data_IF_624124645363
#
_entry.id   IF_624124645363
#
_cell.length_a   1.000
_cell.length_b   1.000
_cell.length_c   1.000
_cell.angle_alpha   90.00
_cell.angle_beta   90.00
_cell.angle_gamma   90.00
#
_symmetry.space_group_name_H-M   'P 1'
#
loop_
_entity.id
_entity.type
_entity.pdbx_description
1 polymer ?
#
# COMPACT_ATOMS: atom_id res chain seq x y z
N UNK A 1 25.98 -12.01 19.19
CA UNK A 1 25.59 -11.61 19.41
C UNK A 1 25.16 -10.89 17.89
N UNK A 2 24.66 -11.11 16.82
CA UNK A 2 24.11 -10.55 15.67
C UNK A 2 23.52 -8.97 15.35
N UNK A 3 24.55 -8.79 14.40
CA UNK A 3 24.07 -7.20 13.87
C UNK A 3 23.53 -7.31 12.48
N UNK A 4 22.67 -6.44 12.33
CA UNK A 4 22.32 -6.06 10.81
C UNK A 4 22.65 -5.43 10.27
N UNK A 5 23.69 -5.01 9.22
CA UNK A 5 24.19 -3.68 8.37
C UNK A 5 23.36 -3.72 7.15
N UNK A 6 22.60 -2.21 7.13
CA UNK A 6 22.13 -1.89 5.96
C UNK A 6 22.36 -0.61 5.42
N UNK A 7 22.06 -0.40 4.09
CA UNK A 7 22.51 0.65 3.67
C UNK A 7 21.44 1.93 3.85
N UNK A 8 21.85 3.15 4.37
CA UNK A 8 21.06 4.16 4.91
C UNK A 8 20.17 4.78 3.66
N UNK A 9 19.08 5.42 4.02
CA UNK A 9 17.90 5.47 2.69
C UNK A 9 17.26 6.82 3.47
N UNK A 10 18.09 7.20 4.50
CA UNK A 10 17.27 8.78 5.55
C UNK A 10 17.06 9.68 4.26
N UNK A 11 16.31 10.82 4.38
CA UNK A 11 16.19 11.40 3.39
C UNK A 11 15.53 11.18 2.13
N UNK A 12 15.06 9.46 2.00
CA UNK A 12 14.77 9.65 0.39
C UNK A 12 13.28 9.68 0.46
N UNK A 13 12.61 9.77 -0.80
CA UNK A 13 10.91 9.68 -0.88
C UNK A 13 10.52 8.60 -0.46
N UNK A 14 9.40 8.23 0.55
CA UNK A 14 8.84 6.83 1.10
C UNK A 14 7.57 6.90 -0.07
N UNK A 15 7.24 5.87 -0.29
CA UNK A 15 6.15 5.59 -1.07
C UNK A 15 5.28 4.32 -0.68
N UNK A 16 4.18 4.00 -0.91
CA UNK A 16 3.60 2.55 -0.32
C UNK A 16 2.51 2.04 -1.44
N UNK A 17 2.27 1.33 -1.32
CA UNK A 17 1.45 0.09 -2.47
C UNK A 17 0.43 -0.89 -1.81
N UNK A 18 -0.81 -0.25 -1.40
CA UNK A 18 -1.48 -1.44 -0.91
C UNK A 18 -2.10 -2.55 -2.62
N UNK A 19 -1.88 -3.64 -1.95
CA UNK A 19 -1.95 -4.25 -2.66
C UNK A 19 -3.22 -6.08 -2.48
N UNK A 20 -3.46 -6.16 -3.30
CA UNK A 20 -5.02 -7.40 -2.85
C UNK A 20 -4.37 -8.19 -4.07
N UNK A 21 -4.05 -9.84 -3.47
CA UNK A 21 -4.03 -10.89 -4.57
C UNK A 21 -4.50 -12.32 -3.84
N UNK A 22 -5.00 -12.91 -4.86
CA UNK A 22 -5.87 -14.07 -4.92
C UNK A 22 -5.37 -15.26 -4.96
N UNK A 23 -5.72 -16.39 -4.75
CA UNK A 23 -5.07 -17.68 -5.39
C UNK A 23 -5.22 -18.30 -6.68
N UNK A 24 -5.94 -17.66 -7.65
CA UNK A 24 -5.68 -17.61 -9.17
C UNK A 24 -5.16 -16.11 -9.74
N UNK A 25 -3.99 -15.80 -9.53
CA UNK A 25 -3.51 -14.76 -9.19
C UNK A 25 -3.74 -13.40 -10.04
N UNK A 26 -5.02 -13.36 -9.32
CA UNK A 26 -5.46 -12.25 -9.76
C UNK A 26 -4.75 -10.82 -8.70
N UNK A 27 -4.18 -9.78 -9.22
CA UNK A 27 -3.01 -9.19 -8.37
C UNK A 27 -3.28 -7.80 -8.77
N UNK A 28 -4.05 -6.55 -7.92
CA UNK A 28 -4.39 -5.16 -7.89
C UNK A 28 -3.59 -4.74 -7.22
N UNK A 29 -3.53 -3.38 -7.76
CA UNK A 29 -3.08 -2.48 -6.71
C UNK A 29 -4.43 -1.24 -6.28
N UNK A 30 -4.65 -1.97 -4.82
CA UNK A 30 -6.04 -0.33 -4.49
C UNK A 30 -5.48 0.71 -4.31
N UNK A 31 -4.34 1.40 -4.22
CA UNK A 31 -4.26 2.60 -3.92
C UNK A 31 -2.45 2.66 -3.54
N UNK A 32 -2.05 3.57 -4.08
CA UNK A 32 -0.20 4.34 -4.18
C UNK A 32 -0.62 5.09 -2.92
N UNK A 33 0.48 5.20 -1.75
CA UNK A 33 0.51 5.99 -0.94
C UNK A 33 1.89 6.93 -1.04
N UNK A 34 1.46 8.24 -0.48
CA UNK A 34 2.94 8.87 -0.44
C UNK A 34 2.96 9.55 1.25
N UNK A 35 4.43 9.18 1.36
CA UNK A 35 4.64 9.59 2.67
C UNK A 35 5.04 11.22 2.49
N UNK A 36 4.65 12.59 3.09
CA UNK A 36 5.26 13.41 3.15
C UNK A 36 6.44 13.68 3.56
N UNK A 37 6.86 12.92 5.05
CA UNK A 37 7.95 13.21 5.68
C UNK A 37 8.69 12.30 4.94
N UNK A 38 9.90 12.53 4.71
CA UNK A 38 11.06 11.38 4.28
C UNK A 38 11.51 10.26 5.09
N UNK A 39 12.10 9.20 4.51
CA UNK A 39 12.88 8.16 5.18
C UNK A 39 13.52 8.53 6.41
N UNK A 40 12.79 7.46 7.47
CA UNK A 40 13.76 8.13 9.02
C UNK A 40 12.28 8.68 9.89
N UNK A 41 11.49 8.86 9.01
CA UNK A 41 9.96 9.03 9.97
C UNK A 41 9.15 7.74 10.14
N UNK A 42 8.95 7.74 10.90
CA UNK A 42 7.54 6.37 10.89
C UNK A 42 6.46 6.34 9.79
N UNK A 43 6.16 5.89 9.29
CA UNK A 43 5.04 5.54 8.10
C UNK A 43 4.06 6.03 9.24
N UNK A 44 3.62 5.56 10.28
CA UNK A 44 2.39 5.83 11.02
C UNK A 44 2.25 7.05 11.75
N UNK A 45 3.68 7.67 11.44
CA UNK A 45 3.29 9.07 12.36
C UNK A 45 3.62 10.45 11.66
N UNK A 46 3.33 9.91 9.80
CA UNK A 46 4.09 10.81 8.85
C UNK A 46 2.42 11.56 8.21
N UNK A 47 2.79 12.69 8.08
CA UNK A 47 1.42 12.78 6.89
C UNK A 47 1.55 11.84 5.61
N UNK A 48 0.14 11.47 5.06
CA UNK A 48 0.19 10.55 4.08
C UNK A 48 -0.58 11.56 3.58
N UNK A 49 -0.38 10.87 2.03
CA UNK A 49 -1.69 11.20 0.87
C UNK A 49 -2.06 10.38 0.07
N UNK A 50 -3.07 9.94 -0.80
CA UNK A 50 -3.55 8.86 -1.26
C UNK A 50 -4.00 9.69 -2.75
N UNK A 51 -4.44 9.17 -3.80
CA UNK A 51 -3.46 8.68 -3.97
C UNK A 51 -1.88 8.54 -4.18
N UNK A 52 -0.67 8.55 -4.06
CA UNK A 52 0.70 9.09 -4.28
C UNK A 52 0.78 10.48 -5.85
N UNK A 53 0.94 11.77 -4.97
CA UNK A 53 1.52 12.70 -5.99
C UNK A 53 2.65 13.31 -6.98
N UNK A 54 3.76 12.90 -6.70
CA UNK A 54 4.56 12.75 -6.89
C UNK A 54 5.70 11.65 -7.62
N UNK A 55 5.09 11.05 -7.98
CA UNK A 55 5.31 9.74 -8.96
C UNK A 55 5.02 9.88 -10.68
N UNK A 56 5.87 9.92 -11.44
CA UNK A 56 5.80 9.80 -12.57
C UNK A 56 4.51 8.64 -12.77
N UNK A 57 3.91 8.47 -14.39
CA UNK A 57 3.59 7.56 -14.44
C UNK A 57 4.39 5.97 -14.79
N UNK A 58 5.69 6.20 -15.20
CA UNK A 58 6.89 5.64 -15.33
C UNK A 58 7.27 4.70 -13.93
N UNK A 59 7.06 5.89 -12.93
CA UNK A 59 7.51 5.47 -11.48
C UNK A 59 6.64 4.73 -10.86
N UNK A 60 5.41 4.92 -11.40
CA UNK A 60 3.91 4.06 -10.40
C UNK A 60 3.92 2.46 -11.22
N UNK A 61 4.35 2.66 -12.42
CA UNK A 61 4.35 1.34 -13.21
C UNK A 61 5.79 0.48 -12.33
N UNK A 62 6.65 0.90 -12.67
CA UNK A 62 7.62 0.55 -11.84
C UNK A 62 7.24 0.03 -10.17
N UNK A 63 7.17 0.63 -9.26
CA UNK A 63 6.16 0.23 -8.33
C UNK A 63 5.39 -1.00 -8.24
N UNK A 64 4.59 -0.91 -9.15
CA UNK A 64 3.27 -1.78 -9.52
C UNK A 64 3.63 -2.99 -9.99
N UNK A 65 4.84 -3.28 -10.70
CA UNK A 65 5.48 -4.44 -11.22
C UNK A 65 6.18 -5.16 -10.08
N UNK A 66 6.92 -4.28 -9.51
CA UNK A 66 7.83 -4.76 -8.42
C UNK A 66 7.01 -5.03 -7.29
N UNK A 67 6.03 -3.96 -6.43
CA UNK A 67 4.90 -4.62 -5.57
C UNK A 67 4.28 -6.05 -5.68
N UNK A 68 4.28 -6.38 -7.47
CA UNK A 68 3.49 -7.49 -7.58
C UNK A 68 4.15 -8.79 -7.80
N UNK A 69 5.46 -8.56 -8.49
CA UNK A 69 6.60 -9.65 -7.79
C UNK A 69 7.11 -10.23 -6.68
N UNK A 70 6.85 -9.16 -5.63
CA UNK A 70 6.89 -9.27 -4.76
C UNK A 70 6.02 -10.25 -3.92
N UNK A 71 4.52 -9.96 -4.42
CA UNK A 71 3.52 -10.64 -3.63
C UNK A 71 3.84 -12.37 -4.27
N UNK A 72 4.03 -12.46 -5.27
CA UNK A 72 4.46 -13.83 -5.89
C UNK A 72 5.50 -14.59 -5.31
N UNK A 73 6.70 -14.16 -5.10
CA UNK A 73 8.05 -14.58 -4.89
C UNK A 73 7.56 -15.40 -3.32
N UNK A 74 6.77 -14.08 -2.08
CA UNK A 74 6.62 -14.42 -0.96
C UNK A 74 5.65 -15.34 -0.61
N UNK A 75 4.58 -15.89 -2.12
CA UNK A 75 3.26 -16.64 -2.35
C UNK A 75 2.22 -15.96 -1.31
N UNK A 76 1.74 -14.82 -1.25
CA UNK A 76 0.53 -13.91 -0.85
C UNK A 76 -0.16 -14.43 -1.83
N UNK A 77 -1.43 -15.38 -1.05
CA UNK A 77 -2.18 -16.19 -2.20
C UNK A 77 -3.82 -14.83 -1.28
N UNK A 78 -3.68 -15.11 -0.52
CA UNK A 78 -5.36 -14.77 0.20
C UNK A 78 -5.32 -13.40 0.87
N UNK A 79 -5.23 -12.44 0.11
CA UNK A 79 -6.05 -11.38 0.69
C UNK A 79 -4.84 -9.92 0.56
N UNK A 80 -4.90 -9.03 1.56
CA UNK A 80 -4.09 -7.47 1.29
C UNK A 80 -2.59 -7.27 2.08
N UNK A 81 -1.71 -6.76 1.28
CA UNK A 81 -0.27 -6.41 1.63
C UNK A 81 -0.31 -4.98 1.41
N UNK A 82 0.99 -4.84 2.27
CA UNK A 82 1.27 -3.19 1.67
C UNK A 82 3.01 -3.39 1.82
N UNK A 83 3.75 -2.95 0.33
CA UNK A 83 4.62 -2.98 0.52
C UNK A 83 5.67 -1.61 -0.08
N UNK A 84 6.08 -1.31 0.97
CA UNK A 84 6.75 -0.13 1.48
C UNK A 84 8.62 0.36 0.36
N UNK A 85 8.73 1.42 -0.15
CA UNK A 85 9.67 1.72 -1.15
C UNK A 85 10.01 3.03 -0.91
N UNK A 86 11.22 2.96 -0.73
CA UNK A 86 12.56 4.47 -0.52
C UNK A 86 13.16 4.99 -2.46
N UNK A 87 13.05 5.89 -2.41
CA UNK A 87 13.42 6.31 -3.64
C UNK A 87 14.27 7.76 -3.55
N UNK A 88 15.77 7.70 -4.13
CA UNK A 88 16.43 8.25 -4.02
C UNK A 88 16.07 9.89 -4.60
N UNK A 89 15.61 10.81 -4.13
CA UNK A 89 15.49 12.57 -4.86
C UNK A 89 16.41 12.40 -6.16
N UNK A 90 17.31 12.46 -5.78
CA UNK A 90 18.80 12.91 -6.84
C UNK A 90 18.75 12.05 -7.97
N UNK A 91 18.51 10.55 -7.74
CA UNK A 91 18.78 9.62 -9.20
C UNK A 91 17.41 8.83 -9.49
N UNK A 92 16.84 8.87 -8.72
CA UNK A 92 15.44 8.11 -8.98
C UNK A 92 15.74 6.63 -8.30
N UNK A 93 16.85 6.12 -7.90
CA UNK A 93 16.97 4.92 -7.88
C UNK A 93 15.90 4.12 -6.53
N UNK A 94 15.45 3.26 -6.93
CA UNK A 94 14.60 3.00 -5.88
C UNK A 94 15.21 1.49 -5.19
N UNK A 95 14.57 1.24 -4.00
CA UNK A 95 14.55 -0.04 -3.33
C UNK A 95 13.15 -0.17 -3.03
N UNK A 96 13.00 -1.36 -2.11
CA UNK A 96 12.08 -2.28 -1.56
C UNK A 96 12.62 -2.00 0.04
N UNK A 97 11.33 -1.68 0.71
CA UNK A 97 12.29 -1.74 2.15
C UNK A 97 11.49 -3.10 2.87
N UNK A 98 10.41 -3.07 2.87
CA UNK A 98 9.67 -4.38 3.25
C UNK A 98 8.58 -4.82 2.73
N UNK A 99 8.10 -5.63 3.34
CA UNK A 99 6.17 -6.03 2.17
C UNK A 99 5.79 -6.63 3.68
N UNK A 100 4.88 -6.47 4.27
CA UNK A 100 3.93 -6.58 4.95
C UNK A 100 2.81 -7.50 4.43
N UNK A 101 2.78 -8.47 4.46
CA UNK A 101 1.53 -9.52 4.39
C UNK A 101 0.41 -9.80 5.31
N UNK A 102 -0.28 -8.59 5.36
CA UNK A 102 -1.34 -8.80 6.23
C UNK A 102 -2.04 -7.17 5.98
N UNK A 103 -3.22 -7.11 6.48
CA UNK A 103 -3.64 -6.11 6.21
C UNK A 103 -3.06 -4.84 7.24
N UNK A 104 -3.29 -3.93 7.12
CA UNK A 104 -2.66 -2.42 7.39
C UNK A 104 -3.47 -1.59 8.17
N UNK A 105 -2.60 -0.27 9.07
CA UNK A 105 -3.12 1.03 9.28
C UNK A 105 -3.23 1.86 7.67
N UNK A 106 -2.46 1.31 6.93
CA UNK A 106 -2.42 2.53 5.36
C UNK A 106 -3.55 1.40 4.48
N UNK A 107 -3.34 -0.24 4.81
CA UNK A 107 -5.17 -0.33 4.11
C UNK A 107 -6.40 -0.09 4.57
N UNK A 108 -6.47 0.72 6.01
CA UNK A 108 -7.39 1.27 6.30
C UNK A 108 -7.78 2.93 5.20
N UNK A 109 -6.59 3.61 5.18
CA UNK A 109 -6.72 5.02 4.56
C UNK A 109 -6.85 4.74 2.75
N UNK A 110 -6.13 3.53 2.82
CA UNK A 110 -6.66 2.83 1.34
C UNK A 110 -8.00 2.65 0.61
N UNK A 111 -8.90 2.11 1.76
CA UNK A 111 -9.90 1.56 1.87
C UNK A 111 -11.04 2.69 1.80
N UNK A 112 -10.61 3.45 2.78
CA UNK A 112 -11.50 5.08 3.31
C UNK A 112 -11.45 5.57 2.10
N UNK A 113 -10.03 5.74 1.39
CA UNK A 113 -9.71 6.70 0.04
C UNK A 113 -10.57 6.15 -1.30
N UNK A 114 -10.76 4.77 -1.68
CA UNK A 114 -11.31 4.46 -2.98
C UNK A 114 -12.14 3.98 -2.61
N UNK A 115 -12.49 3.84 -1.64
CA UNK A 115 -13.91 2.64 -1.30
C UNK A 115 -14.26 1.37 -1.62
N UNK A 116 -12.71 0.92 -1.99
CA UNK A 116 -12.48 -0.50 -1.35
C UNK A 116 -12.21 -1.15 -0.21
N UNK A 117 -13.39 -2.27 0.02
CA UNK A 117 -13.24 -2.69 1.15
C UNK A 117 -12.35 -4.15 1.76
N UNK A 118 -10.94 -3.40 1.63
CA UNK A 118 -9.58 -4.31 1.57
C UNK A 118 -9.82 -5.33 3.00
N UNK A 119 -10.21 -4.98 4.11
CA UNK A 119 -10.40 -6.17 5.21
C UNK A 119 -11.22 -7.37 4.81
N UNK A 120 -12.47 -6.80 3.89
CA UNK A 120 -13.77 -7.58 3.84
C UNK A 120 -13.53 -8.92 2.60
N UNK A 121 -12.92 -8.21 2.00
CA UNK A 121 -12.30 -8.40 0.44
C UNK A 121 -11.04 -9.54 0.57
N UNK A 122 -10.11 -9.66 1.55
CA UNK A 122 -9.43 -10.30 2.36
C UNK A 122 -9.79 -11.25 2.87
N UNK A 123 -11.09 -10.84 4.09
CA UNK A 123 -11.45 -12.19 4.76
C UNK A 123 -12.37 -13.17 3.75
N UNK A 124 -12.69 -12.73 2.53
CA UNK A 124 -13.27 -13.21 1.93
C UNK A 124 -12.17 -14.56 0.79
N UNK A 125 -11.48 -13.95 0.48
CA UNK A 125 -10.21 -14.51 -0.18
C UNK A 125 -9.30 -15.75 0.89
N UNK A 126 -9.63 -15.61 1.73
CA UNK A 126 -8.95 -16.46 3.10
C UNK A 126 -9.71 -17.95 2.97
N UNK A 127 -10.92 -17.46 2.70
CA UNK A 127 -12.04 -18.66 2.67
C UNK A 127 -12.43 -19.20 1.15
N UNK A 128 -11.58 -18.90 0.40
CA UNK A 128 -11.31 -19.80 -1.10
C UNK A 128 -12.20 -18.64 -2.04
N UNK A 129 -12.58 -17.71 -2.21
CA UNK A 129 -13.08 -17.07 -3.45
C UNK A 129 -12.06 -16.14 -4.17
N UNK A 130 -12.41 -16.00 -4.75
CA UNK A 130 -11.32 -15.01 -6.01
C UNK A 130 -11.76 -13.88 -6.56
N UNK A 131 -10.99 -12.53 -6.72
CA UNK A 131 -11.43 -11.28 -6.80
C UNK A 131 -12.56 -10.90 -7.93
N UNK A 132 -12.29 -11.93 -8.89
CA UNK A 132 -13.56 -12.05 -9.91
C UNK A 132 -14.99 -12.70 -9.76
N UNK A 133 -14.64 -13.73 -8.79
CA UNK A 133 -15.99 -14.01 -8.43
C UNK A 133 -16.80 -13.02 -7.45
N UNK A 134 -16.03 -12.16 -7.11
CA UNK A 134 -16.44 -11.23 -5.59
C UNK A 134 -16.91 -9.95 -6.51
N UNK A 135 -18.18 -8.85 -6.29
CA UNK A 135 -18.66 -7.78 -6.86
C UNK A 135 -18.18 -6.63 -6.39
N UNK A 136 -17.94 -5.76 -6.67
CA UNK A 136 -16.75 -4.73 -6.81
C UNK A 136 -18.26 -3.32 -6.07
N UNK A 137 -18.18 -3.40 -5.04
CA UNK A 137 -18.61 -2.28 -4.01
C UNK A 137 -18.71 -1.47 -4.39
N UNK A 138 -17.63 -0.55 -4.86
CA UNK A 138 -17.32 0.88 -5.78
C UNK A 138 -18.44 1.04 -6.75
N UNK A 139 -18.67 0.13 -7.73
CA UNK A 139 -19.78 0.06 -8.50
C UNK A 139 -20.89 -0.28 -8.41
N UNK A 140 -21.33 -0.47 -6.98
CA UNK A 140 -22.46 -0.94 -6.95
C UNK A 140 -22.47 -2.77 -7.49
N UNK A 141 -21.60 -3.34 -7.47
CA UNK A 141 -21.66 -4.68 -8.65
C UNK A 141 -21.82 -4.98 -9.52
N UNK A 142 -21.55 -3.98 -10.72
CA UNK A 142 -21.53 -3.30 -12.02
C UNK A 142 -20.13 -4.27 -12.49
N UNK A 143 -19.20 -4.35 -12.07
CA UNK A 143 -17.77 -4.69 -12.16
C UNK A 143 -17.40 -6.17 -10.79
N UNK A 144 -16.09 -6.91 -11.21
CA UNK A 144 -15.64 -7.44 -10.41
C UNK A 144 -14.78 -6.62 -9.79
N UNK A 145 -14.45 -7.36 -8.43
CA UNK A 145 -13.83 -6.74 -7.79
C UNK A 145 -12.16 -6.92 -8.00
N UNK A 146 -11.84 -7.52 -9.02
CA UNK A 146 -10.32 -7.74 -9.55
C UNK A 146 -10.34 -6.63 -10.44
N UNK A 147 -11.11 -5.36 -10.96
CA UNK A 147 -10.77 -4.49 -11.22
C UNK A 147 -10.19 -2.67 -10.16
N UNK A 148 -9.21 -2.46 -10.65
CA UNK A 148 -7.99 -1.35 -9.42
C UNK A 148 -9.46 -0.44 -9.76
N UNK A 149 -8.84 0.37 -8.64
CA UNK A 149 -9.92 1.17 -8.06
C UNK A 149 -9.13 2.69 -8.95
N UNK A 150 -9.99 3.77 -8.97
CA UNK A 150 -9.53 4.58 -9.95
C UNK A 150 -10.16 5.65 -8.79
N UNK A 151 -9.34 6.65 -8.51
CA UNK A 151 -10.15 8.36 -7.81
C UNK A 151 -9.57 9.59 -8.41
N UNK A 152 -10.44 10.35 -8.41
CA UNK A 152 -10.16 11.63 -8.99
C UNK A 152 -10.20 12.93 -7.90
N UNK A 153 -9.81 12.48 -6.89
CA UNK A 153 -9.53 13.49 -5.52
C UNK A 153 -8.12 13.21 -4.71
N UNK A 154 -7.78 13.58 -3.94
CA UNK A 154 -6.57 13.64 -2.90
C UNK A 154 -7.27 13.24 -1.27
N UNK A 155 -6.77 12.18 -0.80
CA UNK A 155 -7.09 12.09 0.80
C UNK A 155 -5.73 12.49 1.65
N UNK A 156 -5.53 13.19 1.98
CA UNK A 156 -4.83 13.51 2.75
C UNK A 156 -4.56 13.05 4.46
N UNK A 157 -3.94 12.29 4.77
CA UNK A 157 -4.04 11.50 6.62
C UNK A 157 -3.32 12.34 7.16
N UNK A 158 -4.10 13.36 7.96
CA UNK A 158 -3.18 14.11 8.95
C UNK A 158 -3.29 13.45 10.82
N UNK A 159 -1.79 13.07 11.15
CA UNK A 159 -1.79 12.29 12.35
C UNK A 159 -2.39 13.23 13.36
N UNK A 160 -2.74 12.60 14.45
CA UNK A 160 -3.01 13.10 15.70
C UNK A 160 -2.34 12.52 16.85
N UNK A 161 -1.55 13.20 18.05
CA UNK A 161 -0.90 12.27 18.52
C UNK A 161 -1.83 13.06 20.04
N UNK A 162 -2.11 11.53 21.34
CA UNK A 162 -2.68 11.84 21.93
C UNK A 162 -1.73 12.56 23.53
N UNK A 163 -0.90 13.44 23.03
CA UNK A 163 -0.14 14.17 24.08
C UNK A 163 -0.85 14.39 25.65
N UNK A 164 -1.81 14.73 25.43
CA UNK A 164 -2.32 14.88 26.68
C UNK A 164 -2.92 13.61 27.57
N UNK A 165 -2.24 12.63 27.08
CA UNK A 165 -2.68 11.14 27.87
C UNK A 165 -0.94 11.01 28.26
N UNK A 166 -0.10 11.69 28.33
CA UNK A 166 1.28 11.37 28.36
C UNK A 166 1.81 12.75 28.92
N UNK A 167 1.24 13.07 30.01
CA UNK A 167 2.21 14.48 30.95
C UNK A 167 3.33 13.51 31.62
N UNK A 168 4.18 15.23 31.16
CA UNK A 168 5.64 15.16 31.34
C UNK A 168 5.72 15.17 33.09
#
# INVERSE_FOLDING_TARGET
KELLIEESVLGWKEFEMEVVRDKADNCIIICSIENLDPMGVHTGDSITVAPAQTLTDKEYQILRDASIACLREIGVETGGSNVQFAINPDDGRMVIIEMNPRVSRSSALASKATGFPIAKIAAKLSVGYTLDELRNEITGGATPASFEPTIDYVVTKVPRFAFEKFPQ
#
